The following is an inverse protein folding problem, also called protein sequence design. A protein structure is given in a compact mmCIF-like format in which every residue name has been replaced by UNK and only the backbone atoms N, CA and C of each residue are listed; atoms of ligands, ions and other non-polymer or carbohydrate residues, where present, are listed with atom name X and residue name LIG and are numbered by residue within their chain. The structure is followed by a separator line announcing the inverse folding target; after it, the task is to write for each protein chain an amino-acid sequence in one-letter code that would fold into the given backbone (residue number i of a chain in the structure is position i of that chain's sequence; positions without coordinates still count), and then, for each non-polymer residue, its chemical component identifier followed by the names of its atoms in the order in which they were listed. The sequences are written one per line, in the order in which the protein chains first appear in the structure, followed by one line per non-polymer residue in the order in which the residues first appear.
data_IF_845558655448
#
_entry.id   IF_845558655448
#
_cell.length_a   1.000
_cell.length_b   1.000
_cell.length_c   1.000
_cell.angle_alpha   90.00
_cell.angle_beta   90.00
_cell.angle_gamma   90.00
#
_symmetry.space_group_name_H-M   'P 1'
#
loop_
_entity.id
_entity.type
_entity.pdbx_description
1 polymer ?
#
# COMPACT_ATOMS: atom_id res chain seq x y z
N UNK A 1 6.56 11.59 -32.34
CA UNK A 1 5.53 10.68 -31.22
C UNK A 1 6.37 11.83 -29.95
N UNK A 2 5.37 12.50 -29.50
CA UNK A 2 5.49 13.93 -28.40
C UNK A 2 6.08 12.39 -26.87
N UNK A 3 6.85 12.67 -26.00
CA UNK A 3 7.34 11.46 -25.29
C UNK A 3 6.06 11.85 -23.73
N UNK A 4 5.54 12.75 -24.06
CA UNK A 4 4.52 13.16 -23.18
C UNK A 4 3.35 12.89 -22.65
N UNK A 5 2.79 11.92 -24.29
CA UNK A 5 1.51 11.86 -24.21
C UNK A 5 1.43 10.18 -23.91
N UNK A 6 3.21 9.54 -23.38
CA UNK A 6 2.60 7.93 -23.10
C UNK A 6 2.51 8.60 -21.69
N UNK A 7 3.17 9.09 -20.31
CA UNK A 7 2.37 9.07 -18.82
C UNK A 7 0.93 9.64 -18.98
N UNK A 8 0.40 10.64 -19.78
CA UNK A 8 -0.96 10.82 -19.73
C UNK A 8 -2.22 9.64 -19.69
N UNK A 9 -1.94 8.75 -20.73
CA UNK A 9 -2.62 7.90 -21.46
C UNK A 9 -2.50 6.91 -20.66
N UNK A 10 -1.14 6.36 -19.73
CA UNK A 10 -1.30 5.68 -18.76
C UNK A 10 -1.99 6.23 -17.17
N UNK A 11 -2.36 7.34 -16.88
CA UNK A 11 -2.86 7.95 -15.76
C UNK A 11 -4.21 7.83 -16.03
N UNK A 12 -4.83 8.09 -16.81
CA UNK A 12 -6.06 7.79 -17.74
C UNK A 12 -6.55 6.14 -18.07
N UNK A 13 -5.49 5.62 -18.55
CA UNK A 13 -5.84 3.86 -18.23
C UNK A 13 -5.85 3.70 -16.75
N UNK A 14 -5.21 3.88 -16.49
CA UNK A 14 -4.94 3.37 -14.55
C UNK A 14 -6.40 3.69 -13.88
N UNK A 15 -6.88 5.44 -14.05
CA UNK A 15 -8.49 5.65 -13.51
C UNK A 15 -9.43 5.19 -13.77
N UNK A 16 -9.40 4.84 -15.27
CA UNK A 16 -10.41 4.01 -15.97
C UNK A 16 -10.31 2.35 -15.46
N UNK A 17 -9.31 2.08 -14.95
CA UNK A 17 -9.33 0.27 -14.79
C UNK A 17 -9.56 0.24 -13.47
N UNK A 18 -9.45 1.51 -12.28
CA UNK A 18 -9.60 1.34 -10.81
C UNK A 18 -11.55 1.58 -11.19
N UNK A 19 -12.13 2.69 -12.17
CA UNK A 19 -13.42 2.91 -12.33
C UNK A 19 -14.04 1.66 -12.22
N UNK A 20 -13.48 0.80 -13.60
CA UNK A 20 -13.98 -0.50 -13.99
C UNK A 20 -14.07 -1.94 -12.51
N UNK A 21 -13.07 -1.79 -12.26
CA UNK A 21 -13.11 -2.73 -11.18
C UNK A 21 -14.14 -3.02 -10.11
N UNK A 22 -14.65 -1.25 -10.00
CA UNK A 22 -15.15 -1.13 -8.51
C UNK A 22 -16.81 -0.93 -9.31
N UNK A 23 -17.17 -1.20 -10.39
CA UNK A 23 -18.07 -1.29 -10.85
C UNK A 23 -18.72 -2.56 -11.15
N UNK A 24 -17.67 -3.51 -11.61
CA UNK A 24 -17.89 -5.13 -11.92
C UNK A 24 -17.83 -5.36 -9.84
N UNK A 25 -17.56 -5.13 -9.15
CA UNK A 25 -17.83 -5.19 -8.00
C UNK A 25 -19.12 -5.06 -7.35
N UNK A 26 -20.05 -3.72 -7.77
CA UNK A 26 -21.34 -3.82 -7.56
C UNK A 26 -22.48 -4.59 -8.56
N UNK A 27 -21.79 -5.07 -9.36
CA UNK A 27 -22.59 -5.93 -10.26
C UNK A 27 -22.70 -7.01 -9.79
N UNK A 28 -21.31 -7.98 -8.96
CA UNK A 28 -21.64 -8.80 -8.74
C UNK A 28 -22.38 -8.60 -7.01
N UNK A 29 -22.48 -7.79 -6.49
CA UNK A 29 -23.01 -7.61 -5.15
C UNK A 29 -24.65 -7.52 -5.91
N UNK A 30 -24.88 -7.18 -7.15
CA UNK A 30 -26.44 -7.22 -7.57
C UNK A 30 -26.93 -8.63 -7.59
N UNK A 31 -26.09 -9.75 -8.33
CA UNK A 31 -26.23 -10.64 -8.95
C UNK A 31 -26.41 -11.66 -7.78
N UNK A 32 -25.84 -11.60 -6.80
CA UNK A 32 -25.83 -12.42 -4.88
C UNK A 32 -26.96 -11.98 -4.45
N UNK A 33 -27.48 -10.51 -4.51
CA UNK A 33 -28.46 -10.25 -3.82
C UNK A 33 -29.96 -11.11 -4.73
N UNK A 34 -30.22 -11.16 -5.78
CA UNK A 34 -30.97 -11.89 -7.01
C UNK A 34 -31.30 -13.16 -7.01
N UNK A 35 -29.64 -13.81 -6.46
CA UNK A 35 -30.13 -15.27 -6.07
C UNK A 35 -30.30 -15.99 -4.21
N UNK A 36 -30.73 -14.85 -4.26
CA UNK A 36 -30.95 -14.98 -2.41
C UNK A 36 -29.93 -15.29 -1.74
N UNK A 37 -28.81 -14.93 -1.94
CA UNK A 37 -27.35 -14.91 -1.26
C UNK A 37 -27.89 -13.62 -0.34
N UNK A 38 -27.01 -13.53 0.80
CA UNK A 38 -26.85 -12.59 1.27
C UNK A 38 -25.73 -11.91 1.04
N UNK A 39 -25.00 -10.95 0.60
CA UNK A 39 -23.54 -10.49 -0.12
C UNK A 39 -23.02 -10.11 1.37
N UNK A 40 -23.67 -9.66 2.70
CA UNK A 40 -23.13 -9.39 3.91
C UNK A 40 -22.95 -10.55 4.70
N UNK A 41 -23.08 -11.69 4.34
CA UNK A 41 -22.33 -12.87 5.08
C UNK A 41 -20.91 -13.03 4.95
N UNK A 42 -20.76 -12.81 3.93
CA UNK A 42 -19.31 -12.89 3.18
C UNK A 42 -18.55 -11.53 3.29
N UNK A 43 -19.61 -10.25 4.01
CA UNK A 43 -18.72 -9.27 4.39
C UNK A 43 -18.54 -9.28 6.02
N UNK A 44 -19.38 -10.02 6.76
CA UNK A 44 -19.15 -9.72 8.16
C UNK A 44 -17.45 -10.02 8.40
N UNK A 45 -17.54 -11.39 7.71
CA UNK A 45 -16.04 -11.39 8.07
C UNK A 45 -14.89 -11.04 7.90
N UNK A 46 -15.14 -9.82 7.01
CA UNK A 46 -14.03 -9.36 5.65
C UNK A 46 -14.36 -7.53 6.01
N UNK A 47 -15.27 -6.91 6.75
CA UNK A 47 -15.89 -5.46 6.58
C UNK A 47 -15.48 -4.97 8.40
N UNK A 48 -15.44 -5.73 9.25
CA UNK A 48 -14.77 -5.17 10.78
C UNK A 48 -13.45 -5.05 11.22
N UNK A 49 -12.82 -5.32 10.31
CA UNK A 49 -11.48 -4.48 10.59
C UNK A 49 -11.20 -3.49 9.83
N UNK A 50 -11.43 -2.51 10.62
CA UNK A 50 -10.25 -1.11 9.68
C UNK A 50 -8.56 -2.31 9.83
N UNK A 51 -8.07 -2.40 8.97
CA UNK A 51 -6.99 -3.32 9.17
C UNK A 51 -6.22 -2.67 9.64
N UNK A 52 -5.79 -3.03 11.26
CA UNK A 52 -4.79 -2.37 11.55
C UNK A 52 -3.37 -2.54 10.88
N UNK A 53 -3.36 -3.50 9.95
CA UNK A 53 -2.18 -4.03 9.51
C UNK A 53 -1.84 -2.50 8.02
N UNK A 54 -3.06 -2.03 7.74
CA UNK A 54 -2.64 -1.18 6.58
C UNK A 54 -2.28 0.67 7.76
N UNK A 55 -2.97 0.84 8.31
CA UNK A 55 -2.04 2.08 8.93
C UNK A 55 -0.68 1.59 9.46
N UNK A 56 -0.59 0.39 10.17
CA UNK A 56 0.37 0.32 10.71
C UNK A 56 1.91 -0.35 9.65
N UNK A 57 1.26 -0.49 8.41
CA UNK A 57 2.82 -0.93 7.34
C UNK A 57 2.84 1.02 6.66
N UNK A 58 2.06 1.90 6.75
CA UNK A 58 2.01 3.13 5.86
C UNK A 58 2.64 3.99 6.67
N UNK A 59 2.34 3.68 8.33
CA UNK A 59 3.17 4.37 9.53
C UNK A 59 4.45 3.61 9.48
N UNK A 60 4.95 2.43 9.68
CA UNK A 60 6.31 2.16 9.38
C UNK A 60 7.31 2.40 8.11
N UNK A 61 6.43 2.42 7.11
CA UNK A 61 6.88 2.74 5.81
C UNK A 61 7.50 4.38 6.09
N UNK A 62 6.25 5.56 6.41
CA UNK A 62 6.46 7.09 6.71
C UNK A 62 7.89 7.21 7.38
N UNK A 63 8.23 6.23 9.05
CA UNK A 63 9.02 6.20 9.54
C UNK A 63 10.22 5.97 8.92
N UNK A 64 10.21 5.22 8.52
CA UNK A 64 11.50 4.30 7.58
C UNK A 64 11.93 5.48 6.78
N UNK A 65 11.63 5.88 5.84
CA UNK A 65 11.37 6.92 5.22
C UNK A 65 11.99 8.20 5.06
N UNK A 66 11.13 8.55 6.04
CA UNK A 66 11.64 9.51 7.12
C UNK A 66 13.21 9.71 7.77
N UNK A 67 13.35 8.77 7.71
CA UNK A 67 14.84 8.46 9.11
C UNK A 67 16.02 8.61 7.94
N UNK A 68 15.59 7.64 6.69
CA UNK A 68 16.13 7.30 5.42
C UNK A 68 16.36 8.96 4.87
N UNK A 69 15.59 9.65 5.02
CA UNK A 69 15.81 11.02 4.76
C UNK A 69 16.44 12.17 5.30
N UNK A 70 16.41 11.94 6.67
CA UNK A 70 16.97 12.59 7.32
C UNK A 70 18.77 12.12 7.65
N UNK A 71 19.34 11.14 7.77
CA UNK A 71 20.38 10.09 7.87
C UNK A 71 20.88 10.29 6.09
N UNK A 72 20.12 10.05 5.09
CA UNK A 72 20.57 10.49 3.82
C UNK A 72 20.68 12.06 3.76
N UNK A 73 20.20 12.98 4.35
CA UNK A 73 20.71 14.21 3.93
C UNK A 73 21.86 14.68 5.18
N UNK A 74 21.92 14.05 5.88
CA UNK A 74 23.44 14.69 6.77
C UNK A 74 24.86 13.67 6.14
N UNK A 75 24.69 12.78 5.30
CA UNK A 75 25.63 12.13 4.97
C UNK A 75 26.25 12.85 3.73
N UNK A 76 25.16 13.09 2.83
CA UNK A 76 24.53 13.83 1.48
C UNK A 76 26.36 14.29 1.38
N UNK A 77 26.26 15.95 2.68
CA UNK A 77 27.46 16.74 2.18
C UNK A 77 28.81 16.21 2.22
N UNK A 78 28.95 15.02 2.99
CA UNK A 78 30.10 14.14 3.09
C UNK A 78 30.45 13.30 1.94
N UNK A 79 29.77 12.76 0.97
CA UNK A 79 29.72 12.27 0.25
C UNK A 79 29.69 13.06 -1.14
N UNK A 80 30.23 12.64 -2.06
CA UNK A 80 30.04 13.13 -3.70
C UNK A 80 28.83 12.17 -4.12
N UNK A 81 28.69 11.64 -3.82
CA UNK A 81 27.74 10.79 -4.61
C UNK A 81 26.22 11.38 -4.53
N UNK A 82 25.83 11.57 -5.51
CA UNK A 82 24.18 12.33 -5.87
C UNK A 82 23.14 11.38 -5.61
N UNK A 83 23.59 9.93 -5.39
CA UNK A 83 22.26 8.60 -5.12
C UNK A 83 22.24 8.48 -3.55
N UNK A 84 23.29 8.81 -2.90
CA UNK A 84 22.93 8.30 -1.10
C UNK A 84 21.99 8.26 -0.52
N UNK A 85 21.32 9.71 -1.30
CA UNK A 85 19.61 10.01 -0.03
C UNK A 85 19.03 9.15 -0.29
N UNK A 86 18.80 8.67 -2.00
CA UNK A 86 17.94 7.69 -2.94
C UNK A 86 17.50 6.16 -2.35
N UNK A 87 19.45 5.96 -2.54
CA UNK A 87 19.51 4.67 -1.36
C UNK A 87 19.16 4.49 -0.11
N UNK A 88 19.52 5.78 0.58
CA UNK A 88 19.10 5.40 2.20
C UNK A 88 17.72 5.18 2.15
N UNK A 89 17.03 6.21 1.45
CA UNK A 89 15.30 6.31 2.14
C UNK A 89 15.12 4.96 1.21
N UNK A 90 15.32 4.40 0.52
CA UNK A 90 14.58 2.82 -0.74
C UNK A 90 14.80 1.83 1.18
N UNK A 91 16.13 1.53 1.01
CA UNK A 91 16.64 1.00 2.69
C UNK A 91 15.73 1.11 3.62
N UNK A 92 15.89 2.14 4.04
CA UNK A 92 15.48 2.59 5.58
C UNK A 92 13.60 2.20 5.17
N UNK A 93 12.80 2.58 4.41
CA UNK A 93 11.90 2.43 3.95
C UNK A 93 11.56 1.41 3.95
N UNK A 94 12.07 0.34 3.16
CA UNK A 94 12.00 -1.69 2.95
C UNK A 94 12.48 -2.01 4.22
N UNK A 95 13.09 -1.67 4.63
CA UNK A 95 13.26 -2.18 6.01
C UNK A 95 12.39 -1.70 7.39
N UNK A 96 11.73 -0.57 7.29
CA UNK A 96 10.12 0.28 7.90
C UNK A 96 8.78 -1.28 7.34
N UNK A 97 8.69 -1.19 5.89
CA UNK A 97 8.13 -2.38 5.60
C UNK A 97 8.25 -3.43 5.75
N UNK A 98 9.45 -4.03 6.26
CA UNK A 98 9.59 -5.61 6.56
C UNK A 98 9.58 -5.64 8.40
N UNK A 99 9.60 -4.68 8.73
CA UNK A 99 9.48 -4.64 10.32
C UNK A 99 7.98 -4.64 10.60
N UNK A 100 7.52 -4.00 9.79
CA UNK A 100 6.21 -3.77 9.60
C UNK A 100 4.98 -5.62 9.24
N UNK A 101 5.79 -6.14 8.56
CA UNK A 101 5.04 -7.68 8.18
C UNK A 101 5.45 -8.21 9.84
N UNK A 102 6.54 -8.51 10.05
CA UNK A 102 7.47 -9.41 11.45
C UNK A 102 6.11 -8.45 12.38
N UNK A 103 5.71 -7.86 12.65
CA UNK A 103 4.81 -7.07 14.06
C UNK A 103 3.67 -7.59 13.57
N UNK A 104 3.15 -7.59 12.10
CA UNK A 104 2.11 -8.44 11.69
C UNK A 104 1.57 -9.60 12.25
N UNK A 105 2.83 -10.72 12.13
CA UNK A 105 3.00 -12.01 12.05
C UNK A 105 2.84 -12.31 13.38
N UNK A 106 3.32 -11.85 14.19
CA UNK A 106 3.49 -11.76 15.86
C UNK A 106 2.18 -11.29 16.61
N UNK A 107 1.26 -10.31 15.33
CA UNK A 107 -0.14 -10.08 16.36
C UNK A 107 -1.04 -10.55 15.94
N UNK A 108 -1.27 -11.76 14.95
CA UNK A 108 -1.85 -12.62 14.34
C UNK A 108 -1.91 -14.18 15.02
N UNK A 109 -0.84 -14.54 15.66
CA UNK A 109 -0.30 -15.16 16.58
C UNK A 109 -1.12 -15.54 17.75
N UNK A 110 -0.64 -14.07 18.31
CA UNK A 110 -1.40 -13.55 19.86
C UNK A 110 -2.85 -13.84 19.35
N UNK A 111 -3.64 -13.70 18.55
CA UNK A 111 -5.04 -13.56 18.31
C UNK A 111 -6.04 -14.85 18.82
N UNK A 112 -4.64 -15.56 18.23
CA UNK A 112 -5.20 -16.98 17.58
C UNK A 112 -4.97 -18.15 19.34
N UNK A 113 -4.30 -17.71 20.57
CA UNK A 113 -4.18 -18.18 21.49
C UNK A 113 -4.95 -17.67 22.86
#
# INVERSE_FOLDING_TARGET
MNPLIIPLISVIAGLIMIVFLRYFQNMERMSMIEKGLNPFDNQSSKRSRISPDNTLRFGLLLVGAGLGLLIGAIIAPYTQSEGIQVALVMIFGGAGLLLSYVIQIKNDKKSQE
#
